data_IF_609590272390
#
_entry.id   IF_609590272390
#
_cell.length_a   1.000
_cell.length_b   1.000
_cell.length_c   1.000
_cell.angle_alpha   90.00
_cell.angle_beta   90.00
_cell.angle_gamma   90.00
#
_symmetry.space_group_name_H-M   'P 1'
#
loop_
_entity.id
_entity.type
_entity.pdbx_description
1 polymer ?
#
# COMPACT_ATOMS: atom_id res chain seq x y z
N UNK A 1 -11.15 15.85 -7.53
CA UNK A 1 -11.61 16.36 -6.35
C UNK A 1 -10.27 16.00 -5.29
N UNK A 2 -9.68 14.51 -6.02
CA UNK A 2 -8.59 14.30 -5.13
C UNK A 2 -7.30 15.63 -4.00
N UNK A 3 -7.39 16.35 -5.09
CA UNK A 3 -5.78 17.23 -4.51
C UNK A 3 -6.43 18.06 -3.57
N UNK A 4 -7.89 18.54 -3.43
CA UNK A 4 -8.50 19.53 -2.22
C UNK A 4 -8.21 18.19 -0.74
N UNK A 5 -8.75 17.59 -1.06
CA UNK A 5 -9.00 16.67 0.47
C UNK A 5 -7.41 15.96 0.58
N UNK A 6 -6.58 16.18 -0.19
CA UNK A 6 -5.34 15.55 0.29
C UNK A 6 -4.60 16.89 0.80
N UNK A 7 -4.99 18.10 0.69
CA UNK A 7 -4.43 19.16 1.19
C UNK A 7 -5.43 19.53 2.71
N UNK A 8 -6.27 19.22 2.91
CA UNK A 8 -7.02 19.32 4.03
C UNK A 8 -6.57 18.59 5.03
N UNK A 9 -6.32 16.91 4.83
CA UNK A 9 -5.65 16.11 5.23
C UNK A 9 -4.73 16.28 5.55
N UNK A 10 -3.22 16.83 4.69
CA UNK A 10 -2.12 17.22 5.04
C UNK A 10 -2.28 18.73 6.09
N UNK A 11 -2.55 19.97 5.94
CA UNK A 11 -2.68 21.18 6.41
C UNK A 11 -3.48 20.87 7.75
N UNK A 12 -4.25 20.29 7.68
CA UNK A 12 -5.75 20.28 8.42
C UNK A 12 -6.02 18.98 10.02
N UNK A 13 -4.44 18.29 9.69
CA UNK A 13 -4.74 16.83 10.29
C UNK A 13 -4.94 17.29 11.57
N UNK A 14 -4.79 18.01 12.59
CA UNK A 14 -5.23 18.38 14.03
C UNK A 14 -6.34 18.58 13.88
N UNK A 15 -6.93 19.47 13.26
CA UNK A 15 -8.64 19.80 13.29
C UNK A 15 -9.42 18.76 12.90
N UNK A 16 -8.83 17.86 12.06
CA UNK A 16 -9.89 16.86 11.76
C UNK A 16 -9.66 15.61 12.78
N UNK A 17 -9.15 15.00 13.10
CA UNK A 17 -8.34 14.38 14.79
C UNK A 17 -8.99 14.86 15.74
N UNK A 18 -9.98 15.94 15.86
CA UNK A 18 -10.41 16.74 17.15
C UNK A 18 -11.83 16.64 16.97
N UNK A 19 -12.25 16.56 15.78
CA UNK A 19 -13.63 17.04 14.88
C UNK A 19 -14.10 15.00 14.52
N UNK A 20 -14.59 14.70 15.00
CA UNK A 20 -14.86 13.22 14.61
C UNK A 20 -16.07 13.41 12.97
N UNK A 21 -16.55 14.17 13.84
CA UNK A 21 -17.72 14.43 12.24
C UNK A 21 -16.94 15.06 10.85
N UNK A 22 -15.76 15.71 10.78
CA UNK A 22 -15.24 15.63 9.58
C UNK A 22 -14.32 15.14 9.30
N UNK A 23 -13.94 13.78 10.36
CA UNK A 23 -13.51 12.33 9.68
C UNK A 23 -14.06 11.77 8.98
N UNK A 24 -15.31 11.78 9.78
CA UNK A 24 -16.60 10.54 9.49
C UNK A 24 -17.01 11.49 8.09
N UNK A 25 -17.14 12.27 7.25
CA UNK A 25 -17.10 12.90 5.94
C UNK A 25 -16.37 12.42 4.96
N UNK A 26 -15.07 12.56 5.55
CA UNK A 26 -14.02 12.01 4.72
C UNK A 26 -14.21 10.47 4.63
N UNK A 27 -14.18 9.20 5.55
CA UNK A 27 -14.92 8.02 5.75
C UNK A 27 -16.10 8.15 4.79
N UNK A 28 -16.83 8.73 4.69
CA UNK A 28 -18.00 8.35 3.78
C UNK A 28 -17.92 8.71 2.64
N UNK A 29 -17.33 9.48 2.18
CA UNK A 29 -16.58 10.01 0.69
C UNK A 29 -15.93 8.94 -0.11
N UNK A 30 -15.14 8.16 1.03
CA UNK A 30 -14.25 6.83 0.79
C UNK A 30 -15.47 5.60 0.23
N UNK A 31 -16.55 5.56 1.44
CA UNK A 31 -17.30 4.24 1.41
C UNK A 31 -18.22 4.69 0.47
N UNK A 32 -18.92 5.40 -0.04
CA UNK A 32 -19.80 5.76 -1.05
C UNK A 32 -18.97 5.52 -2.42
N UNK A 33 -17.37 5.94 -2.42
CA UNK A 33 -16.33 5.88 -3.89
C UNK A 33 -16.29 4.24 -3.85
N UNK A 34 -16.08 3.68 -3.20
CA UNK A 34 -15.76 1.92 -3.01
C UNK A 34 -16.94 1.37 -2.88
N UNK A 35 -18.11 1.33 -2.38
CA UNK A 35 -19.36 0.86 -3.11
C UNK A 35 -20.58 0.88 -3.77
N UNK A 36 -20.07 2.12 -4.44
CA UNK A 36 -21.20 2.60 -5.78
C UNK A 36 -20.67 1.34 -7.33
N UNK A 37 -21.69 0.97 -7.60
CA UNK A 37 -21.85 0.28 -8.88
C UNK A 37 -22.04 1.03 -9.91
N UNK A 38 -21.89 2.23 -9.96
CA UNK A 38 -21.57 3.01 -11.25
C UNK A 38 -20.15 4.15 -11.40
N UNK A 39 -19.39 4.36 -10.23
CA UNK A 39 -18.14 4.30 -10.27
C UNK A 39 -17.44 3.77 -10.86
N UNK A 40 -16.17 4.33 -11.37
CA UNK A 40 -15.41 3.98 -12.42
C UNK A 40 -13.98 2.86 -11.41
N UNK A 41 -13.28 2.55 -11.91
CA UNK A 41 -11.75 2.24 -11.68
C UNK A 41 -10.94 3.41 -11.22
N UNK A 42 -11.29 4.17 -11.97
CA UNK A 42 -10.75 5.85 -11.51
C UNK A 42 -10.76 6.76 -10.38
N UNK A 43 -12.02 6.16 -9.88
CA UNK A 43 -12.78 7.14 -8.62
C UNK A 43 -12.19 6.03 -7.57
N UNK A 44 -12.79 4.73 -8.12
CA UNK A 44 -11.73 3.86 -6.56
C UNK A 44 -10.10 4.00 -6.26
N UNK A 45 -9.70 4.49 -7.78
CA UNK A 45 -8.20 4.78 -7.16
C UNK A 45 -8.05 6.10 -5.82
N UNK A 46 -9.03 6.86 -6.60
CA UNK A 46 -9.04 8.39 -6.20
C UNK A 46 -9.17 7.73 -4.48
N UNK A 47 -10.27 7.06 -3.98
CA UNK A 47 -11.03 6.80 -2.89
C UNK A 47 -9.49 5.96 -2.20
N UNK A 48 -8.43 5.06 -3.00
CA UNK A 48 -7.23 4.46 -2.04
C UNK A 48 -6.58 5.67 -1.86
N UNK A 49 -6.03 6.45 -2.31
CA UNK A 49 -5.31 7.82 -2.48
C UNK A 49 -6.16 8.33 -0.85
N UNK A 50 -7.32 8.38 -0.84
CA UNK A 50 -7.63 9.31 -0.06
C UNK A 50 -7.44 8.26 1.39
N UNK A 51 -7.65 7.36 1.09
CA UNK A 51 -7.30 6.13 2.75
C UNK A 51 -5.91 6.48 2.68
N UNK A 52 -4.96 6.66 1.91
CA UNK A 52 -3.62 7.00 2.09
C UNK A 52 -3.34 7.74 2.65
N UNK A 53 -3.48 8.32 2.04
CA UNK A 53 -3.36 10.05 2.91
C UNK A 53 -4.11 10.40 4.23
N UNK A 54 -5.09 9.76 4.64
CA UNK A 54 -5.52 9.48 6.19
C UNK A 54 -5.18 8.52 6.67
N UNK A 55 -4.55 7.29 6.56
CA UNK A 55 -3.73 6.67 7.21
C UNK A 55 -1.93 7.31 7.58
N UNK A 56 -1.86 8.18 6.55
CA UNK A 56 -0.49 8.90 6.43
C UNK A 56 -0.63 10.00 7.66
N UNK A 57 -1.90 11.01 7.64
CA UNK A 57 -1.96 12.05 8.57
C UNK A 57 -2.34 12.22 9.55
N UNK A 58 -3.34 10.75 10.01
CA UNK A 58 -4.25 10.88 11.27
C UNK A 58 -3.66 9.79 12.19
N UNK A 59 -2.26 9.70 11.87
CA UNK A 59 -1.48 8.88 13.28
C UNK A 59 -1.89 8.92 14.56
N UNK A 60 -2.20 7.85 14.89
CA UNK A 60 -2.91 7.50 16.63
C UNK A 60 -4.12 7.74 16.65
N UNK A 61 -4.97 8.41 14.99
CA UNK A 61 -6.83 9.16 15.57
C UNK A 61 -7.77 8.51 14.35
N UNK A 62 -6.99 7.28 13.56
CA UNK A 62 -7.78 6.71 12.32
C UNK A 62 -7.73 5.11 12.55
N UNK A 63 -7.71 4.41 13.76
CA UNK A 63 -7.26 2.94 13.70
C UNK A 63 -8.89 2.11 14.06
N UNK A 64 -9.90 2.83 13.88
CA UNK A 64 -10.99 2.81 14.36
C UNK A 64 -11.65 2.46 12.46
N UNK A 65 -10.75 3.41 11.52
CA UNK A 65 -10.79 3.01 10.34
C UNK A 65 -10.43 1.85 9.07
N UNK A 66 -9.46 1.65 9.81
CA UNK A 66 -8.38 0.64 9.34
C UNK A 66 -9.32 -0.79 9.17
N UNK A 67 -10.16 -1.55 9.43
CA UNK A 67 -10.60 -2.50 9.49
C UNK A 67 -11.30 -2.46 7.82
N UNK A 68 -12.18 -1.07 7.68
CA UNK A 68 -12.87 -0.73 6.64
C UNK A 68 -12.07 -0.81 5.61
N UNK A 69 -11.06 -0.35 5.36
CA UNK A 69 -9.91 -0.01 4.65
C UNK A 69 -9.40 -1.32 4.15
N UNK A 70 -8.82 -1.96 4.87
CA UNK A 70 -8.72 -3.43 4.71
C UNK A 70 -9.86 -4.20 3.90
N UNK A 71 -10.33 -4.29 4.41
CA UNK A 71 -12.32 -4.88 3.97
C UNK A 71 -12.14 -5.12 2.45
N UNK A 72 -12.30 -3.65 2.52
CA UNK A 72 -12.36 -2.69 0.75
C UNK A 72 -11.24 -3.11 -0.31
N UNK A 73 -9.90 -3.49 0.65
CA UNK A 73 -9.23 -3.41 -0.66
C UNK A 73 -8.84 -5.14 -0.98
N UNK A 74 -8.79 -5.57 0.20
CA UNK A 74 -8.64 -7.21 0.30
C UNK A 74 -9.96 -7.75 -1.07
N UNK A 75 -10.86 -7.19 -0.48
CA UNK A 75 -11.90 -7.30 -1.73
C UNK A 75 -11.20 -7.53 -3.24
N UNK A 76 -10.68 -6.30 -3.16
CA UNK A 76 -10.14 -5.67 -4.43
C UNK A 76 -8.92 -6.46 -5.41
N UNK A 77 -8.31 -7.22 -3.82
CA UNK A 77 -6.75 -8.05 -4.29
C UNK A 77 -7.17 -9.31 -4.57
N UNK A 78 -8.64 -10.01 -3.58
CA UNK A 78 -9.25 -11.15 -3.93
C UNK A 78 -9.64 -11.91 -5.54
N UNK A 79 -10.44 -10.66 -5.69
CA UNK A 79 -10.81 -10.10 -7.21
C UNK A 79 -9.68 -10.68 -8.38
N UNK A 80 -8.75 -10.11 -7.89
CA UNK A 80 -6.95 -9.98 -8.70
C UNK A 80 -7.78 -9.11 -10.28
N UNK A 81 -6.66 -9.60 -11.16
CA UNK A 81 -6.97 -8.74 -12.40
C UNK A 81 -7.54 -10.05 -13.61
N UNK A 82 -8.66 -9.75 -13.63
CA UNK A 82 -9.80 -11.18 -14.70
C UNK A 82 -9.74 -10.33 -16.04
N UNK A 83 -10.05 -11.61 -16.78
CA UNK A 83 -10.22 -11.13 -18.71
C UNK A 83 -11.74 -10.91 -18.55
N UNK A 84 -12.43 -11.66 -17.41
CA UNK A 84 -13.89 -11.77 -17.99
C UNK A 84 -14.71 -10.35 -17.37
N UNK A 85 -13.92 -9.74 -16.60
CA UNK A 85 -14.95 -8.81 -15.93
C UNK A 85 -13.50 -7.55 -15.45
N UNK A 86 -13.65 -6.39 -16.33
CA UNK A 86 -12.10 -6.01 -16.63
C UNK A 86 -12.47 -4.57 -15.60
N UNK A 87 -13.12 -5.01 -14.35
CA UNK A 87 -13.07 -4.29 -13.13
C UNK A 87 -12.32 -3.57 -12.38
N UNK A 88 -11.33 -4.47 -12.23
CA UNK A 88 -10.08 -4.40 -11.66
C UNK A 88 -9.17 -3.95 -12.97
N UNK A 89 -8.36 -2.83 -12.82
CA UNK A 89 -7.14 -2.74 -13.58
C UNK A 89 -5.97 -2.63 -12.74
N UNK A 90 -4.60 -2.85 -13.39
CA UNK A 90 -3.12 -3.50 -12.82
C UNK A 90 -3.35 -2.17 -11.55
N UNK A 91 -3.32 -0.94 -12.04
CA UNK A 91 -3.23 0.20 -11.31
C UNK A 91 -3.95 0.18 -10.20
N UNK A 92 -5.33 0.02 -10.20
CA UNK A 92 -6.44 -0.05 -9.04
C UNK A 92 -6.01 -1.28 -7.58
N UNK A 93 -5.34 -2.15 -8.62
CA UNK A 93 -4.63 -3.54 -7.70
C UNK A 93 -3.61 -3.01 -6.97
N UNK A 94 -2.70 -2.01 -7.32
CA UNK A 94 -1.25 -1.97 -6.82
C UNK A 94 -1.67 -0.61 -6.13
N UNK A 95 -2.78 0.11 -5.99
CA UNK A 95 -3.34 1.40 -5.20
C UNK A 95 -3.72 0.56 -3.80
N UNK A 96 -4.91 -0.16 -4.18
CA UNK A 96 -5.01 -1.33 -3.46
C UNK A 96 -4.47 -2.66 -2.36
N UNK A 97 -2.85 -2.62 -2.65
CA UNK A 97 -1.75 -2.77 -2.50
C UNK A 97 -0.87 -2.22 -1.23
N UNK A 98 -1.12 -0.99 -1.74
CA UNK A 98 -0.67 0.05 -0.73
C UNK A 98 -1.51 1.01 -0.05
N UNK A 99 -2.57 0.45 -0.41
CA UNK A 99 -3.88 1.08 1.20
C UNK A 99 -3.20 -0.45 2.03
N UNK A 100 -3.17 -1.19 1.77
CA UNK A 100 -3.21 -2.49 3.41
C UNK A 100 -1.52 -2.28 3.78
N UNK A 101 -0.64 -1.58 2.76
CA UNK A 101 0.90 -1.07 3.27
C UNK A 101 1.12 -0.24 4.10
N UNK A 102 0.30 0.40 3.65
CA UNK A 102 0.36 1.70 4.47
C UNK A 102 -0.96 1.26 5.80
N UNK A 103 -1.45 0.83 6.50
CA UNK A 103 -2.15 0.09 7.36
C UNK A 103 -1.06 -0.43 7.74
N UNK A 104 -0.81 -1.36 7.52
CA UNK A 104 0.40 -2.23 8.69
C UNK A 104 1.14 -1.35 8.54
N UNK A 105 1.59 -0.28 7.96
CA UNK A 105 3.10 0.52 8.36
C UNK A 105 2.14 1.54 9.35
N UNK A 106 1.00 1.84 9.28
CA UNK A 106 0.21 2.61 10.37
C UNK A 106 0.23 2.16 11.39
N UNK A 107 -0.81 1.27 11.72
CA UNK A 107 -0.31 0.01 13.09
C UNK A 107 -1.12 -1.25 12.57
N UNK A 108 0.34 -1.85 12.36
CA UNK A 108 0.77 -3.40 12.53
C UNK A 108 -0.07 -4.83 13.55
N UNK A 109 -0.19 -4.00 13.98
CA UNK A 109 -1.27 -5.16 15.27
C UNK A 109 -2.54 -4.51 15.16
N UNK A 110 -3.26 -4.22 14.78
CA UNK A 110 -4.64 -3.80 14.15
C UNK A 110 -4.59 -4.69 12.92
N UNK A 111 -3.94 -4.20 12.08
CA UNK A 111 -3.75 -4.47 10.78
C UNK A 111 -3.96 -6.42 10.26
N UNK A 112 -2.76 -6.51 11.25
CA UNK A 112 -2.47 -8.26 10.76
C UNK A 112 -3.27 -8.55 12.11
N UNK A 113 -4.32 -8.28 12.93
CA UNK A 113 -5.20 -9.07 13.45
C UNK A 113 -6.54 -9.31 12.75
N UNK A 114 -6.84 -7.86 11.91
CA UNK A 114 -8.09 -7.77 10.65
C UNK A 114 -7.22 -9.03 9.72
N UNK A 115 -6.32 -9.51 9.03
CA UNK A 115 -5.73 -9.76 8.17
C UNK A 115 -5.73 -11.64 8.80
N UNK A 116 -5.34 -11.68 9.63
CA UNK A 116 -5.60 -13.13 10.63
C UNK A 116 -6.87 -13.33 10.40
N UNK A 117 -8.13 -12.11 11.06
CA UNK A 117 -9.30 -12.82 11.59
C UNK A 117 -9.89 -13.18 10.45
N UNK A 118 -9.97 -12.70 9.25
CA UNK A 118 -10.62 -12.72 8.11
C UNK A 118 -10.13 -13.86 7.37
N UNK A 119 -8.92 -14.60 7.49
CA UNK A 119 -7.70 -15.42 6.56
C UNK A 119 -7.80 -15.19 5.14
N UNK A 120 -6.81 -13.66 5.07
CA UNK A 120 -6.57 -13.00 4.28
C UNK A 120 -5.01 -12.68 4.01
N UNK A 121 -4.41 -13.14 5.25
CA UNK A 121 -2.69 -12.65 5.38
C UNK A 121 -1.83 -13.74 3.95
N UNK A 122 -2.38 -14.95 3.85
CA UNK A 122 -1.86 -15.94 3.04
C UNK A 122 -2.23 -15.26 1.24
N UNK A 123 -3.29 -14.85 0.92
CA UNK A 123 -3.55 -13.89 -0.33
C UNK A 123 -2.98 -12.79 -0.23
N UNK A 124 -2.98 -11.89 0.71
CA UNK A 124 -2.30 -10.80 0.70
C UNK A 124 -0.68 -10.58 0.71
N UNK A 125 0.04 -11.73 1.19
CA UNK A 125 1.40 -11.99 0.93
C UNK A 125 1.53 -12.73 0.16
N UNK A 126 0.94 -13.50 -0.64
CA UNK A 126 1.10 -14.01 -1.85
C UNK A 126 1.21 -13.04 -3.14
N UNK A 127 0.53 -12.14 -3.00
CA UNK A 127 0.63 -11.13 -3.98
C UNK A 127 0.90 -9.95 -3.99
N UNK A 128 1.26 -9.41 -2.81
CA UNK A 128 2.04 -8.64 -2.43
C UNK A 128 3.48 -9.11 -3.15
N UNK A 129 4.16 -10.19 -2.45
CA UNK A 129 5.25 -10.54 -3.00
C UNK A 129 5.38 -10.85 -4.56
N UNK A 130 4.78 -11.50 -4.89
CA UNK A 130 4.50 -11.44 -6.93
C UNK A 130 4.87 -10.29 -7.31
N UNK A 131 4.37 -9.28 -6.67
CA UNK A 131 4.46 -7.73 -7.27
C UNK A 131 5.82 -7.07 -6.72
N UNK A 132 6.55 -7.34 -6.05
CA UNK A 132 7.13 -6.98 -5.59
C UNK A 132 8.16 -6.07 -6.73
N UNK A 133 8.70 -6.98 -7.81
CA UNK A 133 9.45 -6.85 -8.79
C UNK A 133 8.81 -5.68 -9.86
N UNK A 134 7.71 -5.76 -9.68
CA UNK A 134 7.00 -4.46 -10.54
C UNK A 134 6.76 -2.87 -9.72
N UNK A 135 7.36 -3.36 -8.79
CA UNK A 135 7.33 -1.19 -8.03
C UNK A 135 8.87 -0.92 -8.86
N UNK A 136 8.23 0.35 -8.84
CA UNK A 136 9.34 0.76 -9.80
C UNK A 136 9.81 2.37 -9.12
N UNK A 137 8.60 2.85 -8.29
CA UNK A 137 8.92 4.29 -7.57
C UNK A 137 9.54 4.01 -5.98
N UNK A 138 10.41 5.00 -5.92
CA UNK A 138 11.21 4.86 -4.76
C UNK A 138 10.05 4.78 -3.49
N UNK A 139 9.43 5.55 -3.39
CA UNK A 139 7.88 5.49 -2.34
C UNK A 139 7.64 4.00 -2.66
N UNK A 140 7.03 3.47 -3.23
CA UNK A 140 6.44 2.07 -3.37
C UNK A 140 7.37 0.87 -2.95
N UNK A 141 8.52 1.23 -2.55
CA UNK A 141 9.01 0.41 -2.26
C UNK A 141 9.82 0.62 -0.91
N UNK A 142 10.36 1.96 -0.59
CA UNK A 142 10.18 2.55 1.01
C UNK A 142 9.37 2.07 1.78
N UNK A 143 7.66 2.29 1.26
CA UNK A 143 6.57 1.51 2.12
C UNK A 143 7.08 0.15 1.96
N UNK A 144 6.98 -0.68 1.38
CA UNK A 144 7.06 -1.84 1.37
C UNK A 144 7.51 -2.60 2.43
N UNK A 145 9.61 -1.91 2.24
CA UNK A 145 10.61 -2.07 3.40
C UNK A 145 9.94 -1.25 4.78
N UNK A 146 9.55 -0.25 5.16
CA UNK A 146 8.77 0.02 6.40
C UNK A 146 7.43 -0.72 6.83
N UNK A 147 6.65 -1.04 5.76
CA UNK A 147 5.98 -2.80 5.82
C UNK A 147 6.05 -3.84 6.82
N UNK A 148 7.51 -3.92 6.02
CA UNK A 148 8.12 -5.30 6.79
C UNK A 148 8.92 -5.22 8.05
N UNK A 149 9.15 -4.15 7.48
CA UNK A 149 10.15 -3.65 9.52
C UNK A 149 9.13 -3.62 10.01
N UNK A 150 7.80 -2.97 10.13
CA UNK A 150 6.17 -2.98 11.22
C UNK A 150 6.47 -4.45 11.32
N UNK A 151 5.88 -5.29 10.38
CA UNK A 151 5.76 -6.38 10.81
C UNK A 151 6.72 -7.07 11.61
N UNK A 152 7.67 -7.65 11.46
CA UNK A 152 9.28 -8.26 11.75
C UNK A 152 9.00 -7.37 13.55
N UNK A 153 8.59 -6.17 13.86
CA UNK A 153 8.73 -5.56 15.19
C UNK A 153 7.79 -6.36 15.74
N UNK A 154 6.48 -6.36 15.48
CA UNK A 154 5.74 -6.81 16.02
C UNK A 154 5.63 -7.70 16.58
N UNK A 155 6.54 -8.99 15.76
CA UNK A 155 6.46 -10.17 15.88
C UNK A 155 7.58 -10.80 17.01
N UNK A 156 8.30 -9.82 17.06
CA UNK A 156 9.32 -9.69 18.30
C UNK A 156 8.67 -9.27 19.47
N UNK A 157 7.41 -8.71 19.82
CA UNK A 157 7.24 -7.86 20.81
C UNK A 157 5.85 -8.86 21.29
N UNK A 158 5.03 -9.55 20.52
CA UNK A 158 3.63 -9.63 20.44
C UNK A 158 3.25 -11.13 20.41
N UNK A 159 4.54 -11.79 19.99
CA UNK A 159 3.95 -13.12 20.22
C UNK A 159 3.21 -14.03 18.90
N UNK A 160 3.36 -12.86 17.84
CA UNK A 160 2.70 -12.99 16.34
C UNK A 160 3.03 -14.64 15.85
N UNK A 161 2.89 -15.92 16.63
CA UNK A 161 3.85 -17.00 16.15
C UNK A 161 3.45 -17.59 14.70
N UNK A 162 2.26 -17.07 14.57
CA UNK A 162 1.50 -17.85 13.43
C UNK A 162 1.79 -17.50 11.96
N UNK A 163 2.41 -16.14 11.53
CA UNK A 163 2.57 -15.21 10.17
C UNK A 163 3.70 -15.37 10.62
N UNK A 164 4.79 -15.85 11.33
CA UNK A 164 6.33 -15.79 10.80
C UNK A 164 6.38 -16.83 10.54
N UNK A 165 5.69 -17.97 11.20
CA UNK A 165 6.22 -19.04 10.70
C UNK A 165 6.15 -19.63 9.48
N UNK A 166 5.19 -18.80 8.72
CA UNK A 166 4.75 -19.72 7.30
C UNK A 166 5.36 -18.44 6.32
N UNK A 167 5.37 -16.85 6.78
CA UNK A 167 5.40 -16.01 5.63
C UNK A 167 7.18 -15.53 5.83
N UNK A 168 8.17 -15.49 7.00
CA UNK A 168 8.95 -15.02 7.51
C UNK A 168 10.05 -15.07 6.32
N UNK A 169 10.38 -16.25 6.07
CA UNK A 169 11.31 -16.13 4.59
C UNK A 169 10.94 -15.66 3.79
N UNK A 170 9.66 -14.96 3.12
CA UNK A 170 8.96 -14.44 1.96
C UNK A 170 9.44 -12.95 2.40
N UNK A 171 9.35 -12.67 3.83
CA UNK A 171 9.66 -11.30 3.86
C UNK A 171 10.74 -11.06 3.56
N UNK A 172 12.11 -11.63 4.46
CA UNK A 172 13.09 -11.88 4.48
C UNK A 172 13.84 -11.21 3.21
N UNK A 173 13.53 -12.27 2.25
CA UNK A 173 13.43 -12.44 0.59
C UNK A 173 13.45 -10.80 0.08
N UNK A 174 11.78 -11.02 0.28
CA UNK A 174 11.48 -9.80 -0.15
C UNK A 174 12.25 -8.58 0.13
N UNK A 175 12.85 -8.55 1.40
CA UNK A 175 13.14 -7.16 1.90
C UNK A 175 14.53 -6.88 1.38
N UNK A 176 15.54 -8.01 1.52
CA UNK A 176 16.73 -8.08 0.39
C UNK A 176 16.07 -7.92 -1.12
N UNK A 177 15.46 -8.34 -1.29
CA UNK A 177 15.28 -7.99 -3.52
C UNK A 177 14.80 -6.37 -2.93
N UNK A 178 14.00 -5.85 -2.33
CA UNK A 178 13.83 -4.08 -2.44
C UNK A 178 14.89 -3.75 -1.77
N UNK A 179 15.57 -4.13 -0.87
CA UNK A 179 16.88 -3.21 -0.51
C UNK A 179 18.36 -3.22 -1.94
N UNK A 180 17.91 -4.21 -2.62
CA UNK A 180 19.16 -4.56 -3.97
C UNK A 180 18.59 -3.61 -4.89
N UNK A 181 17.09 -3.48 -4.80
CA UNK A 181 16.89 -2.45 -6.23
C UNK A 181 16.67 -1.00 -5.84
N UNK A 182 16.34 -0.67 -4.38
CA UNK A 182 16.02 0.28 -3.76
C UNK A 182 17.13 1.51 -4.60
N UNK A 183 18.42 1.68 -4.70
CA UNK A 183 19.56 2.34 -5.24
C UNK A 183 19.56 3.23 -6.31
N UNK A 184 18.84 1.94 -7.17
CA UNK A 184 18.56 2.03 -8.60
C UNK A 184 17.41 2.79 -8.74
N UNK A 185 16.28 2.83 -8.05
CA UNK A 185 15.22 4.02 -7.85
C UNK A 185 15.38 5.29 -7.44
N UNK A 186 16.34 5.42 -6.44
CA UNK A 186 16.77 6.48 -6.07
C UNK A 186 17.26 7.39 -6.85
N UNK A 187 18.60 6.56 -7.91
CA UNK A 187 19.17 7.41 -9.19
C UNK A 187 18.34 7.74 -10.21
N UNK A 188 16.92 7.10 -10.46
CA UNK A 188 16.09 7.06 -11.28
C UNK A 188 15.13 8.39 -11.36
N UNK A 189 14.79 8.40 -9.77
CA UNK A 189 14.13 9.93 -9.49
C UNK A 189 14.73 10.76 -9.36
N UNK A 190 16.20 10.92 -9.24
CA UNK A 190 16.75 12.02 -9.23
C UNK A 190 17.32 12.46 -10.25
N UNK A 191 17.65 11.60 -11.20
CA UNK A 191 17.73 12.09 -12.71
C UNK A 191 16.78 12.33 -13.32
N UNK A 192 15.66 12.00 -13.64
CA UNK A 192 14.17 12.36 -13.54
C UNK A 192 13.66 14.34 -13.43
N UNK A 193 14.57 14.06 -11.76
CA UNK A 193 14.21 15.59 -11.47
C UNK A 193 15.79 16.56 -11.95
N UNK A 194 16.55 16.17 -12.44
CA UNK A 194 17.50 16.71 -12.99
C UNK A 194 17.19 17.02 -14.45
N UNK A 195 16.56 16.12 -15.44
CA UNK A 195 16.25 16.42 -16.93
C UNK A 195 16.83 15.36 -17.51
N UNK A 196 17.60 14.46 -16.95
CA UNK A 196 19.05 14.11 -17.58
C UNK A 196 18.44 12.72 -18.16
N UNK A 197 18.68 12.25 -19.27
CA UNK A 197 17.98 11.32 -20.65
C UNK A 197 18.79 10.36 -19.36
N UNK A 198 17.37 8.99 -19.39
CA UNK A 198 17.28 7.82 -18.61
C UNK A 198 18.07 7.12 -19.27
N UNK A 199 19.58 6.58 -19.11
CA UNK A 199 21.07 5.82 -19.76
C UNK A 199 19.63 4.70 -20.20
N UNK A 200 19.90 4.43 -21.14
CA UNK A 200 19.20 2.95 -21.63
C UNK A 200 20.57 2.03 -21.19
N UNK A 201 20.17 1.32 -20.33
CA UNK A 201 20.96 -0.24 -20.03
C UNK A 201 20.86 -0.70 -21.29
N UNK A 202 21.66 -0.38 -22.50
CA UNK A 202 21.68 -1.08 -24.04
C UNK A 202 22.30 -2.26 -23.07
N UNK A 203 22.33 -3.66 -23.64
CA UNK A 203 22.86 -4.30 -22.95
C UNK A 203 23.61 -4.94 -24.22
N UNK A 204 24.82 -3.84 -23.51
CA UNK A 204 26.33 -3.89 -24.43
C UNK A 204 26.96 -4.94 -23.27
N UNK A 205 27.98 -5.82 -23.65
CA UNK A 205 28.95 -6.50 -22.96
C UNK A 205 28.82 -7.68 -21.77
N UNK A 206 28.58 -8.81 -22.32
CA UNK A 206 29.06 -9.98 -21.90
C UNK A 206 28.68 -10.81 -23.16
N UNK A 207 29.68 -10.55 -24.24
CA UNK A 207 30.31 -11.82 -24.79
C UNK A 207 31.59 -12.18 -24.06
N UNK A 208 31.87 -13.66 -24.12
CA UNK A 208 33.41 -14.34 -23.72
C UNK A 208 34.28 -14.08 -23.05
N UNK A 209 33.86 -14.79 -21.89
CA UNK A 209 35.28 -16.33 -22.16
C UNK A 209 34.07 -17.39 -20.96
#
# INVERSE_FOLDING_TARGET
MFPSLDNYLTYGASYISSHPDTMNKMLDIYLSTMTSKTLSCSDRIIACKLADSMLLCLRGHADGAVPMFLEHTMRIIQRGITTIDPITTKALLMHALEVVLNAIYYNPGISMDVLIKNGWSSEFFGEWFSRLSSFKRTHDKKLSLLAISAILSISISEGVDNILAQSSGQLVLGALTLFESLPDAIRSKSDKQRGLPQKRRSNVCRHSI
#
